data_IF_798373994172
#
_entry.id   IF_798373994172
#
_cell.length_a   1.000
_cell.length_b   1.000
_cell.length_c   1.000
_cell.angle_alpha   90.00
_cell.angle_beta   90.00
_cell.angle_gamma   90.00
#
_symmetry.space_group_name_H-M   'P 1'
#
loop_
_entity.id
_entity.type
_entity.pdbx_description
1 polymer ?
#
# COMPACT_ATOMS: atom_id res chain seq x y z
N UNK A 1 -53.37 18.82 -15.13
CA UNK A 1 -52.92 20.00 -14.55
C UNK A 1 -52.05 18.90 -13.29
N UNK A 2 -51.43 19.62 -12.88
CA UNK A 2 -50.40 20.43 -12.54
C UNK A 2 -49.31 19.65 -12.16
N UNK A 3 -47.59 20.03 -12.96
CA UNK A 3 -46.39 19.61 -12.62
C UNK A 3 -46.49 20.84 -11.49
N UNK A 4 -45.47 20.69 -10.44
CA UNK A 4 -44.35 22.05 -9.90
C UNK A 4 -43.34 21.11 -9.77
N UNK A 5 -42.41 22.09 -10.67
CA UNK A 5 -41.01 22.04 -10.58
C UNK A 5 -40.46 22.34 -9.81
N UNK A 6 -39.01 22.08 -8.96
CA UNK A 6 -38.29 23.01 -7.88
C UNK A 6 -38.11 24.54 -8.76
N UNK A 7 -37.61 25.17 -7.39
CA UNK A 7 -37.15 26.66 -6.91
C UNK A 7 -35.86 26.73 -7.01
N UNK A 8 -35.50 27.23 -8.38
CA UNK A 8 -33.55 27.36 -8.49
C UNK A 8 -33.77 28.93 -7.24
N UNK A 9 -32.53 28.87 -6.57
CA UNK A 9 -31.98 30.28 -5.74
C UNK A 9 -30.76 30.29 -6.82
N UNK A 10 -30.49 31.33 -7.44
CA UNK A 10 -29.40 32.54 -8.16
C UNK A 10 -29.13 33.36 -7.14
N UNK A 11 -27.66 33.49 -6.68
CA UNK A 11 -27.20 34.22 -5.24
C UNK A 11 -26.02 34.71 -5.68
N UNK A 12 -25.96 35.42 -6.46
CA UNK A 12 -25.07 36.64 -6.78
C UNK A 12 -23.28 35.95 -6.39
N UNK A 13 -22.73 37.03 -7.66
CA UNK A 13 -21.31 36.43 -7.63
C UNK A 13 -21.00 38.06 -7.07
N UNK A 14 -20.06 38.15 -6.36
CA UNK A 14 -19.54 39.43 -5.74
C UNK A 14 -18.04 39.10 -6.80
N UNK A 15 -17.07 40.10 -7.80
CA UNK A 15 -16.50 40.90 -8.25
C UNK A 15 -15.44 41.90 -7.28
N UNK A 16 -14.75 42.01 -6.58
CA UNK A 16 -13.54 43.08 -6.10
C UNK A 16 -12.31 42.51 -7.14
N UNK A 17 -11.63 43.49 -7.67
CA UNK A 17 -10.02 43.23 -8.01
C UNK A 17 -9.01 44.36 -7.56
N UNK A 18 -8.12 44.24 -8.02
CA UNK A 18 -6.78 43.92 -6.81
C UNK A 18 -6.13 45.05 -6.51
N UNK A 19 -5.35 45.55 -5.68
CA UNK A 19 -4.45 46.61 -5.07
C UNK A 19 -2.87 45.94 -5.00
N UNK A 20 -1.86 46.21 -5.36
CA UNK A 20 -0.54 46.19 -6.03
C UNK A 20 0.32 46.54 -4.18
N UNK A 21 1.58 45.62 -3.93
CA UNK A 21 2.68 46.45 -3.33
C UNK A 21 3.82 45.52 -3.49
N UNK A 22 4.82 46.26 -4.31
CA UNK A 22 5.69 45.19 -4.55
C UNK A 22 6.60 46.03 -3.37
N UNK A 23 7.93 44.70 -3.18
CA UNK A 23 8.92 45.07 -1.54
C UNK A 23 10.05 44.13 -1.89
N UNK A 24 11.38 44.59 -2.20
CA UNK A 24 12.40 44.17 -2.38
C UNK A 24 13.29 43.14 -1.48
N UNK A 25 13.90 42.35 -1.83
CA UNK A 25 15.17 41.26 -1.89
C UNK A 25 15.83 41.60 -0.66
N UNK A 26 16.08 40.52 0.01
CA UNK A 26 17.80 40.64 0.88
C UNK A 26 17.99 38.88 0.70
N UNK A 27 19.31 38.30 0.15
CA UNK A 27 19.93 37.34 -0.26
C UNK A 27 20.98 37.64 1.35
N UNK A 28 21.34 36.68 2.24
CA UNK A 28 23.13 36.60 2.05
C UNK A 28 23.47 35.39 2.16
N UNK A 29 24.76 35.70 1.18
CA UNK A 29 25.31 34.28 0.72
C UNK A 29 26.12 33.49 1.95
N UNK A 30 26.50 32.28 1.52
CA UNK A 30 27.81 31.74 1.70
C UNK A 30 27.99 30.42 3.00
N UNK A 31 28.22 29.35 2.71
CA UNK A 31 29.23 28.75 3.00
C UNK A 31 29.51 27.35 2.11
N UNK A 32 30.99 27.09 1.90
CA UNK A 32 31.50 26.39 0.97
C UNK A 32 31.43 24.46 0.85
N UNK A 33 31.78 24.20 -0.08
CA UNK A 33 32.32 22.84 -0.09
C UNK A 33 33.07 22.33 0.65
N UNK A 34 33.40 21.06 1.07
CA UNK A 34 34.09 19.86 1.68
C UNK A 34 33.17 18.66 2.05
N UNK A 35 33.36 17.53 1.44
CA UNK A 35 34.63 16.83 0.75
C UNK A 35 34.29 15.38 0.57
N UNK A 36 34.37 14.43 -0.28
CA UNK A 36 34.33 13.50 -0.12
C UNK A 36 34.87 12.31 0.90
N UNK A 37 33.85 11.06 1.42
CA UNK A 37 34.36 10.42 2.34
C UNK A 37 33.64 9.30 1.74
N UNK A 38 33.85 8.08 1.38
CA UNK A 38 33.89 6.48 1.05
C UNK A 38 33.69 6.20 2.58
N UNK A 39 32.43 5.62 3.24
CA UNK A 39 32.49 4.44 3.54
C UNK A 39 31.95 2.94 2.89
N UNK A 40 33.26 2.47 2.40
CA UNK A 40 33.03 1.18 2.17
C UNK A 40 32.36 0.31 3.36
N UNK A 41 31.62 -0.69 2.75
CA UNK A 41 31.40 -2.24 3.60
C UNK A 41 31.93 -2.11 5.15
N UNK A 42 30.75 -2.60 5.69
CA UNK A 42 31.05 -4.01 7.18
C UNK A 42 29.65 -4.23 7.85
N UNK A 43 29.27 -4.94 8.24
CA UNK A 43 28.22 -5.92 9.09
C UNK A 43 26.95 -6.07 8.41
N UNK A 44 26.31 -6.48 7.69
CA UNK A 44 25.09 -7.48 8.06
C UNK A 44 25.48 -8.76 8.67
N UNK A 45 25.11 -8.98 9.77
CA UNK A 45 24.98 -10.12 10.78
C UNK A 45 23.75 -10.37 11.72
N UNK A 46 23.42 -11.54 12.14
CA UNK A 46 22.29 -12.40 12.67
C UNK A 46 21.38 -11.65 12.42
N UNK A 47 20.47 -13.01 11.48
CA UNK A 47 19.69 -13.62 12.02
C UNK A 47 19.51 -15.42 11.29
N UNK A 48 19.88 -16.38 12.08
CA UNK A 48 19.47 -17.88 11.73
C UNK A 48 20.25 -19.37 11.26
N UNK A 49 21.30 -19.85 12.00
CA UNK A 49 20.99 -21.00 11.67
C UNK A 49 19.58 -22.04 12.05
N UNK A 50 19.07 -22.97 10.87
CA UNK A 50 19.15 -24.17 11.35
C UNK A 50 18.91 -25.02 10.33
N UNK A 51 19.68 -26.31 10.56
CA UNK A 51 20.18 -27.52 9.99
C UNK A 51 19.35 -28.09 8.74
N UNK A 52 19.68 -28.51 7.61
CA UNK A 52 19.42 -30.07 7.48
C UNK A 52 20.02 -30.36 5.55
N UNK A 53 20.96 -31.40 6.14
CA UNK A 53 21.64 -32.12 4.89
C UNK A 53 22.10 -33.33 5.25
N UNK A 54 21.31 -33.91 5.56
CA UNK A 54 21.65 -35.44 5.33
C UNK A 54 23.35 -36.32 4.61
N UNK A 55 23.11 -37.63 4.75
CA UNK A 55 24.66 -38.37 5.09
C UNK A 55 25.01 -39.28 3.97
N UNK A 56 26.60 -38.82 3.99
CA UNK A 56 27.47 -39.54 2.81
C UNK A 56 27.84 -41.38 4.19
N UNK A 57 27.43 -42.08 3.17
CA UNK A 57 27.67 -43.80 4.24
C UNK A 57 29.12 -44.01 4.33
N UNK A 58 28.89 -45.07 5.36
CA UNK A 58 29.91 -46.12 4.85
C UNK A 58 29.46 -47.91 5.31
N UNK A 59 30.38 -48.71 5.00
CA UNK A 59 29.84 -50.25 4.70
C UNK A 59 29.92 -51.29 6.24
N UNK A 60 29.60 -52.40 6.46
CA UNK A 60 30.15 -53.00 6.89
C UNK A 60 28.94 -54.52 6.35
N UNK A 61 29.64 -55.90 6.31
CA UNK A 61 29.04 -57.18 5.76
C UNK A 61 28.11 -57.79 7.07
N UNK A 62 27.37 -58.33 6.58
CA UNK A 62 27.36 -59.79 6.96
C UNK A 62 26.28 -60.80 6.71
N UNK A 63 26.54 -62.06 5.96
CA UNK A 63 25.57 -62.79 5.02
C UNK A 63 24.56 -63.61 6.40
N UNK A 64 23.53 -64.34 5.67
CA UNK A 64 23.23 -65.25 5.55
C UNK A 64 21.68 -65.77 5.24
N UNK A 65 21.00 -66.64 4.31
CA UNK A 65 20.44 -67.89 4.49
C UNK A 65 18.94 -67.04 3.48
N UNK A 66 18.59 -68.04 2.45
CA UNK A 66 17.34 -67.84 1.00
C UNK A 66 17.12 -69.38 2.22
N UNK A 67 15.64 -69.93 2.46
CA UNK A 67 14.84 -69.90 1.06
C UNK A 67 13.39 -70.03 1.21
N UNK A 68 12.60 -69.25 0.13
CA UNK A 68 11.48 -69.86 -0.66
C UNK A 68 10.29 -69.48 -0.32
N UNK A 69 9.08 -68.94 -1.22
CA UNK A 69 7.35 -69.28 -1.48
C UNK A 69 6.85 -67.87 -0.45
N UNK A 70 6.27 -67.55 -2.06
CA UNK A 70 5.19 -67.12 -1.68
C UNK A 70 4.64 -65.69 -2.98
N UNK A 71 3.21 -66.00 -3.42
CA UNK A 71 2.78 -65.57 -4.65
C UNK A 71 2.69 -64.28 -4.92
N UNK A 72 2.99 -64.28 -5.99
CA UNK A 72 2.48 -62.72 -6.80
C UNK A 72 0.98 -62.73 -6.46
N UNK A 73 0.91 -61.68 -5.69
CA UNK A 73 -0.54 -60.88 -6.49
C UNK A 73 -0.69 -60.30 -7.99
N UNK A 74 -1.77 -60.78 -8.46
CA UNK A 74 -2.30 -60.09 -9.55
C UNK A 74 -2.49 -58.70 -9.74
N UNK A 75 -1.28 -58.31 -10.32
CA UNK A 75 -1.80 -56.32 -10.42
C UNK A 75 -2.96 -56.69 -11.55
N UNK A 76 -4.30 -56.23 -10.98
CA UNK A 76 -5.89 -55.81 -11.53
C UNK A 76 -5.12 -54.46 -12.29
N UNK A 77 -4.80 -53.88 -13.40
CA UNK A 77 -4.74 -52.86 -14.05
C UNK A 77 -5.96 -52.47 -13.89
N UNK A 78 -5.96 -51.33 -12.94
CA UNK A 78 -7.26 -50.56 -12.17
C UNK A 78 -6.91 -49.41 -13.36
N UNK A 79 -7.43 -49.31 -14.79
CA UNK A 79 -7.60 -48.01 -15.67
C UNK A 79 -8.42 -47.08 -15.08
N UNK A 80 -7.31 -46.30 -14.39
CA UNK A 80 -7.44 -45.48 -13.54
C UNK A 80 -8.19 -43.71 -14.44
N UNK A 81 -8.81 -43.94 -15.36
CA UNK A 81 -9.34 -42.41 -15.02
C UNK A 81 -10.41 -42.23 -13.99
N UNK A 82 -9.88 -41.59 -13.09
CA UNK A 82 -10.81 -41.19 -12.04
C UNK A 82 -11.09 -39.73 -12.63
N UNK A 83 -12.39 -39.46 -12.06
CA UNK A 83 -12.96 -38.46 -12.57
C UNK A 83 -11.93 -37.06 -12.45
N UNK A 84 -11.77 -36.26 -13.67
CA UNK A 84 -10.59 -35.35 -12.90
C UNK A 84 -11.23 -34.24 -12.59
N UNK A 85 -10.69 -34.01 -11.07
CA UNK A 85 -11.16 -33.40 -10.18
C UNK A 85 -11.29 -31.60 -10.98
N UNK A 86 -12.75 -31.25 -10.92
CA UNK A 86 -12.45 -29.79 -11.01
C UNK A 86 -11.63 -28.94 -9.97
N UNK A 87 -10.70 -28.74 -10.03
CA UNK A 87 -10.13 -27.50 -9.46
C UNK A 87 -11.01 -26.46 -9.50
N UNK A 88 -11.53 -25.80 -8.73
CA UNK A 88 -12.16 -25.06 -7.64
C UNK A 88 -11.62 -24.04 -7.83
N UNK A 89 -11.53 -22.72 -8.67
CA UNK A 89 -11.07 -21.60 -8.52
C UNK A 89 -10.78 -21.07 -6.95
N UNK A 90 -9.40 -20.41 -6.76
CA UNK A 90 -9.52 -20.02 -5.64
C UNK A 90 -10.37 -18.74 -5.77
N UNK A 91 -11.15 -18.66 -4.60
CA UNK A 91 -11.83 -17.44 -4.27
C UNK A 91 -11.38 -15.90 -4.42
N UNK A 92 -10.06 -16.00 -4.00
CA UNK A 92 -8.87 -14.69 -4.60
C UNK A 92 -7.73 -15.38 -5.24
N UNK A 93 -7.48 -15.68 -6.37
CA UNK A 93 -6.49 -15.92 -7.50
C UNK A 93 -5.09 -14.93 -6.68
N UNK A 94 -3.96 -15.53 -6.83
CA UNK A 94 -2.93 -15.31 -6.23
C UNK A 94 -2.30 -13.97 -7.33
N UNK A 95 -2.68 -14.22 -8.54
CA UNK A 95 -2.35 -13.09 -9.34
C UNK A 95 -3.89 -13.10 -10.66
N UNK A 96 -4.01 -11.71 -11.02
CA UNK A 96 -5.61 -11.90 -11.86
C UNK A 96 -5.31 -12.93 -12.81
N UNK A 97 -6.68 -13.59 -13.56
CA UNK A 97 -7.04 -15.18 -13.94
C UNK A 97 -6.92 -14.34 -15.66
N UNK A 98 -7.07 -13.17 -16.16
CA UNK A 98 -6.47 -12.77 -17.31
C UNK A 98 -6.54 -11.39 -17.37
N UNK A 99 -6.68 -10.95 -18.11
CA UNK A 99 -6.06 -8.95 -18.73
C UNK A 99 -7.18 -8.74 -18.15
N UNK A 100 -6.68 -7.11 -17.63
CA UNK A 100 -7.08 -6.27 -17.03
C UNK A 100 -8.44 -5.21 -17.60
N UNK A 101 -9.30 -4.65 -16.99
CA UNK A 101 -10.14 -4.24 -17.60
C UNK A 101 -11.03 -2.88 -16.50
N UNK A 102 -11.58 -1.90 -17.22
CA UNK A 102 -12.19 -1.12 -15.75
C UNK A 102 -13.19 -0.24 -16.58
N UNK A 103 -14.26 0.07 -15.88
CA UNK A 103 -15.59 0.10 -17.06
C UNK A 103 -15.53 1.97 -15.89
N UNK A 104 -16.25 3.06 -16.33
CA UNK A 104 -16.22 4.25 -15.86
C UNK A 104 -16.91 4.46 -14.22
N UNK A 105 -18.18 3.13 -14.19
CA UNK A 105 -18.87 2.64 -12.74
C UNK A 105 -17.83 2.30 -11.31
N UNK A 106 -16.83 2.15 -12.32
CA UNK A 106 -15.81 1.24 -11.55
C UNK A 106 -14.93 2.29 -10.86
N UNK A 107 -15.00 3.67 -11.54
CA UNK A 107 -13.89 4.26 -10.73
C UNK A 107 -14.30 5.59 -10.04
N UNK A 108 -13.57 5.84 -9.15
CA UNK A 108 -13.76 6.78 -8.12
C UNK A 108 -13.33 8.06 -8.72
N UNK A 109 -13.96 9.05 -8.94
CA UNK A 109 -12.98 10.15 -8.62
C UNK A 109 -12.92 11.20 -7.50
N UNK A 110 -11.87 11.56 -7.13
CA UNK A 110 -12.34 11.99 -5.62
C UNK A 110 -11.22 13.17 -5.77
N UNK A 111 -11.40 14.45 -5.07
CA UNK A 111 -11.05 15.47 -5.05
C UNK A 111 -11.00 16.16 -3.55
N UNK A 112 -11.36 14.77 -2.53
CA UNK A 112 -11.61 15.25 -1.13
C UNK A 112 -10.05 15.55 -0.04
N UNK A 113 -10.12 15.64 1.20
CA UNK A 113 -9.13 15.92 1.68
C UNK A 113 -8.05 14.57 1.66
N UNK A 114 -7.39 14.62 1.70
CA UNK A 114 -6.19 13.43 2.19
C UNK A 114 -5.45 13.76 3.52
N UNK A 115 -5.10 12.75 4.37
CA UNK A 115 -4.20 12.68 5.82
C UNK A 115 -2.93 11.67 5.67
N UNK A 116 -2.32 11.95 5.83
CA UNK A 116 -1.21 11.05 5.77
C UNK A 116 -0.21 11.57 7.20
N UNK A 117 0.53 10.54 8.31
CA UNK A 117 1.03 10.37 9.33
C UNK A 117 2.89 10.16 8.77
N UNK A 118 3.52 10.96 8.66
CA UNK A 118 4.84 10.57 8.33
C UNK A 118 6.34 11.08 8.88
N UNK A 119 7.18 10.46 8.97
CA UNK A 119 8.15 10.90 9.89
C UNK A 119 9.02 11.61 9.17
N UNK A 120 9.51 12.45 9.88
CA UNK A 120 10.97 13.76 9.70
C UNK A 120 12.13 12.98 10.10
N UNK A 121 12.24 12.43 11.11
CA UNK A 121 13.73 12.01 11.19
C UNK A 121 13.68 10.19 11.51
N UNK A 122 14.82 9.80 11.07
CA UNK A 122 15.11 8.32 10.48
C UNK A 122 16.22 8.10 9.29
N UNK A 123 16.50 6.93 9.13
CA UNK A 123 16.88 6.53 7.66
C UNK A 123 16.66 6.49 6.67
N UNK A 124 15.01 6.02 6.66
CA UNK A 124 14.60 5.65 5.54
C UNK A 124 13.24 6.99 5.28
N UNK A 125 13.22 8.38 5.07
CA UNK A 125 12.12 9.56 4.98
C UNK A 125 12.08 9.66 3.71
N UNK A 126 10.57 9.71 3.49
CA UNK A 126 9.96 9.94 2.05
C UNK A 126 9.05 11.27 2.80
N UNK A 127 9.42 12.04 1.72
CA UNK A 127 8.78 13.63 2.02
C UNK A 127 7.26 13.10 1.73
N UNK A 128 6.60 14.09 2.57
CA UNK A 128 4.53 14.17 2.38
C UNK A 128 4.02 13.77 1.04
N UNK A 129 4.57 14.44 0.52
CA UNK A 129 4.63 14.40 -1.09
C UNK A 129 5.07 13.84 -2.31
N UNK A 130 6.07 13.01 -1.95
CA UNK A 130 6.72 11.96 -2.31
C UNK A 130 6.25 10.74 -2.74
N UNK A 131 6.41 9.77 -3.36
CA UNK A 131 6.03 8.56 -3.96
C UNK A 131 7.10 7.78 -3.39
N UNK A 132 7.15 6.74 -2.87
CA UNK A 132 8.21 5.70 -2.43
C UNK A 132 8.55 4.73 -3.47
N UNK A 133 9.62 5.02 -4.06
CA UNK A 133 10.34 4.00 -5.25
C UNK A 133 11.42 3.02 -4.82
N UNK A 134 11.50 2.76 -3.17
CA UNK A 134 11.78 1.37 -2.80
C UNK A 134 10.59 0.56 -2.64
N UNK A 135 11.02 -0.98 -3.12
CA UNK A 135 9.90 -2.22 -3.18
C UNK A 135 9.94 -3.06 -3.74
N UNK A 136 8.85 -4.04 -3.04
CA UNK A 136 7.64 -3.98 -2.65
C UNK A 136 8.12 -4.32 -1.33
N UNK A 137 7.29 -3.59 -0.54
CA UNK A 137 7.54 -3.79 1.26
C UNK A 137 6.63 -5.04 1.39
N UNK A 138 6.79 -6.00 2.46
CA UNK A 138 5.89 -6.62 3.14
C UNK A 138 4.73 -6.23 3.99
N UNK A 139 5.08 -5.40 4.33
CA UNK A 139 4.13 -4.38 5.38
C UNK A 139 2.77 -3.98 4.75
N UNK A 140 3.29 -3.70 3.32
CA UNK A 140 2.23 -2.85 2.70
C UNK A 140 1.56 -3.78 1.76
N UNK A 141 0.15 -3.06 1.56
CA UNK A 141 -0.72 -4.02 1.28
C UNK A 141 -0.46 -4.09 -0.45
N UNK A 142 -0.78 -3.15 -0.77
CA UNK A 142 -1.25 -2.46 -2.34
C UNK A 142 0.31 -1.82 -3.20
N UNK A 143 1.28 -2.61 -2.88
CA UNK A 143 2.36 -2.00 -3.44
C UNK A 143 2.47 -2.56 -4.61
N UNK A 144 2.25 -1.60 -5.62
CA UNK A 144 2.81 -2.13 -7.02
C UNK A 144 3.85 -2.04 -7.35
N UNK A 145 5.17 -2.24 -6.79
CA UNK A 145 5.84 -2.51 -7.14
C UNK A 145 6.42 -4.11 -7.44
N UNK A 146 7.29 -4.61 -8.86
CA UNK A 146 7.13 -5.75 -9.21
C UNK A 146 8.11 -6.92 -8.11
N UNK A 147 7.54 -8.03 -7.66
CA UNK A 147 8.07 -8.99 -6.80
C UNK A 147 9.52 -9.32 -7.56
N UNK A 148 10.97 -8.92 -6.94
CA UNK A 148 12.13 -9.40 -7.55
C UNK A 148 12.34 -10.72 -6.37
N UNK A 149 13.19 -11.36 -7.10
CA UNK A 149 13.80 -13.13 -6.64
C UNK A 149 14.80 -12.50 -5.52
N UNK A 150 15.63 -11.57 -5.50
CA UNK A 150 16.45 -10.99 -4.44
C UNK A 150 15.66 -9.70 -3.33
N UNK A 151 14.68 -10.11 -3.28
CA UNK A 151 13.99 -9.21 -2.53
C UNK A 151 13.89 -7.58 -2.81
N UNK A 152 13.04 -6.63 -1.90
CA UNK A 152 13.54 -5.07 -2.67
C UNK A 152 14.40 -4.52 -2.85
N UNK A 153 13.88 -3.99 -3.70
CA UNK A 153 14.63 -2.91 -5.15
C UNK A 153 13.93 -1.69 -5.11
N UNK A 154 15.16 -0.51 -5.90
CA UNK A 154 14.86 0.82 -6.32
C UNK A 154 14.05 0.62 -7.24
N UNK A 155 13.22 0.93 -7.55
CA UNK A 155 12.64 1.60 -9.18
C UNK A 155 11.89 2.57 -9.42
N UNK A 156 13.16 3.24 -10.37
CA UNK A 156 13.24 4.19 -11.03
C UNK A 156 11.67 5.03 -11.76
N UNK A 157 10.74 4.59 -12.08
CA UNK A 157 9.55 4.19 -12.93
C UNK A 157 8.42 3.60 -12.22
N UNK A 158 8.66 3.50 -10.94
CA UNK A 158 7.58 2.99 -10.06
C UNK A 158 7.06 3.66 -8.53
N UNK A 159 6.56 4.35 -8.16
CA UNK A 159 6.48 4.58 -7.10
C UNK A 159 4.79 4.49 -6.41
N UNK A 160 5.06 4.59 -4.97
CA UNK A 160 3.47 4.34 -4.39
C UNK A 160 3.24 5.48 -3.41
N UNK A 161 2.32 6.20 -2.57
CA UNK A 161 2.35 6.97 -1.85
C UNK A 161 0.52 6.82 -1.46
N UNK A 162 0.59 6.38 -0.12
CA UNK A 162 0.15 6.17 1.04
C UNK A 162 -0.73 7.46 1.47
N UNK A 163 -1.68 7.22 1.74
CA UNK A 163 -3.00 8.39 2.26
C UNK A 163 -4.47 7.79 2.83
N UNK A 164 -4.94 8.54 3.42
CA UNK A 164 -6.35 8.26 3.92
C UNK A 164 -7.26 9.50 3.90
N UNK A 165 -8.39 9.14 3.73
CA UNK A 165 -9.54 10.37 3.47
C UNK A 165 -9.84 10.94 4.76
N UNK A 166 -9.22 10.31 6.20
CA UNK A 166 -9.69 11.04 7.68
C UNK A 166 -8.46 10.77 8.16
N UNK A 167 -8.92 11.23 9.62
CA UNK A 167 -7.38 11.13 10.48
C UNK A 167 -7.55 9.96 11.66
N UNK A 168 -8.71 9.59 10.99
CA UNK A 168 -8.84 8.23 12.61
C UNK A 168 -7.95 7.14 11.39
N UNK A 169 -8.71 7.34 10.26
CA UNK A 169 -8.10 5.83 9.35
C UNK A 169 -6.22 6.49 9.18
N UNK A 170 -5.95 7.28 9.38
CA UNK A 170 -4.25 7.67 8.73
C UNK A 170 -3.76 7.25 10.59
N UNK A 171 -4.43 7.27 11.21
CA UNK A 171 -3.96 6.99 13.13
C UNK A 171 -4.19 5.39 12.95
N UNK A 172 -5.19 4.98 12.70
CA UNK A 172 -5.25 3.26 12.80
C UNK A 172 -3.87 2.40 12.20
N UNK A 173 -4.13 3.11 10.41
CA UNK A 173 -3.46 2.39 10.03
C UNK A 173 -1.66 2.55 10.45
N UNK A 174 -0.87 4.06 10.88
CA UNK A 174 -0.19 4.58 10.42
C UNK A 174 0.37 3.56 12.13
N UNK A 175 -0.88 3.52 13.35
CA UNK A 175 -0.28 2.83 14.83
C UNK A 175 -1.03 1.45 14.67
N UNK A 176 -1.26 0.60 13.70
CA UNK A 176 -1.90 -0.62 13.59
C UNK A 176 -1.63 -1.46 14.11
N UNK A 177 0.06 -1.46 14.44
CA UNK A 177 0.80 -2.81 15.20
C UNK A 177 0.65 -2.52 16.63
N UNK A 178 0.95 -1.51 17.01
CA UNK A 178 1.19 -1.20 18.88
C UNK A 178 -0.14 -0.45 19.31
N UNK A 179 -1.11 -0.08 18.63
CA UNK A 179 -2.05 0.52 19.01
C UNK A 179 -2.50 1.32 20.14
N UNK A 180 -0.81 2.64 20.02
CA UNK A 180 -0.23 3.31 20.62
C UNK A 180 0.30 4.55 20.05
N UNK A 181 -0.19 5.67 20.01
CA UNK A 181 -0.07 6.46 19.57
C UNK A 181 1.30 7.69 20.20
N UNK A 182 2.51 6.98 19.59
CA UNK A 182 3.82 7.43 19.70
C UNK A 182 3.91 9.03 19.38
N UNK A 183 3.72 10.16 19.68
CA UNK A 183 4.15 11.40 19.41
C UNK A 183 5.59 11.96 19.66
N UNK A 184 6.47 11.06 19.79
CA UNK A 184 7.85 11.78 19.68
C UNK A 184 8.78 10.70 18.57
N UNK A 185 8.29 9.69 18.54
CA UNK A 185 9.43 8.29 17.75
C UNK A 185 9.69 8.75 16.54
N UNK A 186 10.56 9.20 15.78
CA UNK A 186 10.91 9.38 14.57
C UNK A 186 10.34 10.92 14.70
N UNK A 187 10.03 11.93 14.83
CA UNK A 187 9.37 13.00 14.58
C UNK A 187 8.04 12.81 14.01
N UNK A 188 7.26 12.71 14.33
CA UNK A 188 5.69 11.66 13.64
C UNK A 188 4.94 13.31 12.87
N UNK A 189 4.67 13.81 11.77
CA UNK A 189 3.99 14.59 11.52
C UNK A 189 2.59 14.45 10.75
N UNK A 190 1.45 15.19 11.05
CA UNK A 190 0.08 15.10 10.56
C UNK A 190 0.32 15.83 9.56
N UNK A 191 -0.19 15.47 8.15
CA UNK A 191 0.01 16.36 6.80
C UNK A 191 -1.66 16.31 6.23
N UNK A 192 -2.53 17.53 5.79
CA UNK A 192 -3.45 17.15 5.54
C UNK A 192 -3.49 18.05 3.96
N UNK A 193 -3.68 17.76 3.07
CA UNK A 193 -4.35 18.16 1.72
C UNK A 193 -5.15 17.92 0.64
N UNK A 194 -5.62 18.53 -0.16
CA UNK A 194 -6.63 18.73 -1.41
C UNK A 194 -5.65 17.81 -2.52
N UNK A 195 -5.74 17.59 -3.45
CA UNK A 195 -5.45 17.19 -5.29
C UNK A 195 -5.74 18.20 -5.81
N UNK A 196 -4.70 19.00 -6.77
CA UNK A 196 -5.35 20.26 -7.64
C UNK A 196 -5.94 19.83 -8.61
N UNK A 197 -6.60 18.42 -8.88
CA UNK A 197 -7.10 17.40 -9.92
C UNK A 197 -8.24 16.79 -9.10
N UNK A 198 -9.30 16.49 -9.59
CA UNK A 198 -9.93 15.31 -9.30
C UNK A 198 -9.52 13.73 -9.59
N UNK A 199 -9.00 13.09 -8.68
CA UNK A 199 -8.34 11.65 -8.83
C UNK A 199 -9.06 10.88 -9.61
N UNK A 200 -8.63 10.24 -10.31
CA UNK A 200 -9.04 8.54 -10.97
C UNK A 200 -8.95 7.27 -10.03
N UNK A 201 -9.27 6.82 -9.24
CA UNK A 201 -8.80 5.89 -8.20
C UNK A 201 -10.21 4.16 -8.68
N UNK A 202 -9.56 3.47 -9.11
CA UNK A 202 -10.26 2.48 -8.97
C UNK A 202 -10.67 1.53 -7.89
N UNK A 203 -11.80 1.79 -7.66
CA UNK A 203 -12.89 1.39 -6.48
C UNK A 203 -12.63 -0.75 -6.67
N UNK A 204 -12.00 -0.56 -5.20
CA UNK A 204 -11.83 -1.73 -4.73
C UNK A 204 -12.90 -2.19 -3.66
N UNK A 205 -13.56 -1.44 -3.45
CA UNK A 205 -15.06 -1.61 -2.52
C UNK A 205 -16.01 -1.71 -3.16
N UNK A 206 -16.20 -1.86 -4.34
CA UNK A 206 -17.44 -1.84 -5.47
C UNK A 206 -17.12 -3.10 -6.38
N UNK A 207 -17.70 -3.53 -7.53
CA UNK A 207 -17.91 -4.99 -7.95
C UNK A 207 -16.64 -5.18 -9.12
N UNK A 208 -15.97 -4.35 -9.17
CA UNK A 208 -14.53 -4.54 -10.05
C UNK A 208 -13.54 -5.90 -9.65
N UNK A 209 -13.41 -6.00 -8.33
CA UNK A 209 -12.65 -7.55 -8.57
C UNK A 209 -13.52 -8.31 -8.68
N UNK A 210 -14.91 -8.93 -8.47
CA UNK A 210 -15.84 -9.56 -8.92
C UNK A 210 -15.49 -9.97 -10.24
N UNK A 211 -15.72 -8.85 -11.36
CA UNK A 211 -15.76 -8.73 -12.70
C UNK A 211 -14.26 -9.50 -13.11
N UNK A 212 -13.07 -9.22 -12.02
CA UNK A 212 -11.57 -9.54 -13.18
C UNK A 212 -11.42 -11.24 -12.26
N UNK A 213 -12.81 -11.89 -11.66
CA UNK A 213 -12.58 -13.16 -11.27
C UNK A 213 -12.07 -13.28 -9.41
N UNK A 214 -11.86 -12.08 -8.99
CA UNK A 214 -11.68 -12.43 -7.32
C UNK A 214 -12.64 -11.97 -6.77
N UNK A 215 -12.90 -12.33 -5.34
CA UNK A 215 -14.45 -12.02 -4.29
C UNK A 215 -13.49 -10.60 -3.57
N UNK A 216 -14.24 -9.81 -3.38
CA UNK A 216 -14.07 -8.71 -2.51
C UNK A 216 -13.36 -8.92 -1.41
N UNK A 217 -13.55 -10.23 -0.57
CA UNK A 217 -12.63 -10.30 -0.17
C UNK A 217 -11.05 -10.39 -0.73
N UNK A 218 -10.22 -9.70 -1.53
CA UNK A 218 -9.02 -9.66 -2.11
C UNK A 218 -8.71 -8.20 -1.20
N UNK A 219 -9.40 -6.95 -0.84
CA UNK A 219 -9.18 -5.94 -0.22
C UNK A 219 -8.52 -6.44 1.58
N UNK A 220 -9.02 -7.46 2.07
CA UNK A 220 -8.17 -8.23 3.14
C UNK A 220 -7.59 -9.59 2.50
N UNK A 221 -7.42 -9.98 1.67
CA UNK A 221 -6.55 -11.06 0.90
C UNK A 221 -4.84 -10.98 2.03
N UNK A 222 -4.10 -11.95 2.13
CA UNK A 222 -2.76 -12.21 2.38
C UNK A 222 -2.00 -10.82 1.51
N UNK A 223 -1.18 -9.91 2.12
CA UNK A 223 -0.45 -8.80 1.40
C UNK A 223 0.22 -9.62 0.13
N UNK A 224 1.09 -10.42 0.05
CA UNK A 224 1.23 -10.97 -1.22
C UNK A 224 -0.09 -11.03 -2.78
N UNK A 225 -0.91 -11.61 -2.53
CA UNK A 225 -1.76 -11.50 -3.12
C UNK A 225 -2.22 -10.08 -3.67
N UNK A 226 -2.46 -9.07 -2.80
CA UNK A 226 -2.80 -7.70 -2.63
C UNK A 226 -1.65 -7.04 -3.49
N UNK A 227 -0.59 -7.30 -3.03
CA UNK A 227 0.74 -6.70 -3.89
C UNK A 227 0.45 -7.15 -5.26
N UNK A 228 0.25 -8.45 -5.73
CA UNK A 228 0.59 -8.66 -7.38
C UNK A 228 -0.46 -8.35 -7.74
N UNK A 229 -1.82 -8.20 -7.50
CA UNK A 229 -2.81 -7.82 -7.83
C UNK A 229 -2.22 -5.89 -8.13
N UNK A 230 -2.08 -5.20 -6.88
CA UNK A 230 -1.57 -4.17 -7.26
C UNK A 230 -0.59 -3.90 -8.46
N UNK A 231 0.86 -4.58 -8.57
CA UNK A 231 1.29 -4.59 -9.70
C UNK A 231 0.98 -4.53 -11.02
N UNK A 232 -0.04 -5.71 -11.14
CA UNK A 232 -0.90 -5.72 -12.50
C UNK A 232 -1.92 -4.69 -12.56
N UNK A 233 -2.41 -4.01 -11.96
CA UNK A 233 -3.31 -2.92 -11.85
C UNK A 233 -2.77 -1.84 -12.35
N UNK A 234 -1.42 -1.77 -11.63
CA UNK A 234 -0.25 -0.49 -12.42
C UNK A 234 0.10 -0.63 -13.83
N UNK A 235 0.82 -2.04 -13.39
CA UNK A 235 1.08 -2.26 -15.55
C UNK A 235 -0.11 -2.07 -16.34
N UNK A 236 -1.19 -2.63 -16.05
CA UNK A 236 -2.33 -2.89 -17.39
C UNK A 236 -3.30 -1.90 -17.42
N UNK A 237 -3.53 -1.13 -16.41
CA UNK A 237 -4.38 0.38 -16.14
C UNK A 237 -3.96 1.69 -15.83
N UNK A 238 -2.72 2.04 -17.02
CA UNK A 238 -2.28 3.60 -16.68
C UNK A 238 -2.90 4.42 -17.09
N UNK A 239 -4.23 4.42 -17.07
CA UNK A 239 -4.94 5.93 -17.03
C UNK A 239 -5.19 6.21 -15.70
N UNK A 240 -5.24 4.97 -14.93
CA UNK A 240 -5.53 5.62 -13.16
C UNK A 240 -4.72 6.13 -12.30
N UNK A 241 -4.94 6.90 -11.53
CA UNK A 241 -3.76 7.82 -10.98
C UNK A 241 -3.51 6.45 -9.44
N UNK A 242 -4.56 5.32 -9.55
CA UNK A 242 -4.26 4.44 -8.19
C UNK A 242 -5.05 3.30 -7.84
N UNK A 243 -5.49 3.43 -6.18
CA UNK A 243 -6.85 2.46 -6.02
C UNK A 243 -7.37 3.27 -4.20
N UNK A 244 -8.55 3.58 -4.36
CA UNK A 244 -9.70 3.62 -3.58
C UNK A 244 -9.67 1.99 -2.95
N UNK A 245 -9.00 1.69 -1.61
CA UNK A 245 -9.08 0.92 -1.09
C UNK A 245 -9.45 1.24 0.17
N UNK A 246 -10.48 -0.09 0.96
CA UNK A 246 -10.88 -0.18 2.28
C UNK A 246 -9.96 -0.34 3.22
N UNK A 247 -9.76 0.29 4.07
CA UNK A 247 -9.21 0.41 4.80
C UNK A 247 -10.03 -1.23 6.15
N UNK A 248 -8.43 -2.27 6.23
CA UNK A 248 -8.55 -3.29 6.85
C UNK A 248 -9.03 -2.94 8.60
N UNK A 249 -8.38 -1.90 9.04
CA UNK A 249 -8.81 -1.80 10.53
C UNK A 249 -10.21 -0.46 10.66
N UNK A 250 -10.55 0.56 10.00
CA UNK A 250 -11.59 1.55 9.81
C UNK A 250 -12.63 0.90 9.22
N UNK A 251 -12.50 0.53 8.35
CA UNK A 251 -13.52 0.22 6.83
C UNK A 251 -13.60 1.06 5.80
N UNK A 252 -13.07 2.69 5.98
CA UNK A 252 -13.07 3.97 5.83
C UNK A 252 -11.70 3.73 4.39
N UNK A 253 -11.93 4.32 3.62
CA UNK A 253 -10.67 4.41 2.19
C UNK A 253 -9.59 5.15 2.35
N UNK A 254 -8.75 4.12 1.92
CA UNK A 254 -7.03 4.53 1.86
C UNK A 254 -7.44 4.86 0.74
N UNK A 255 -6.32 5.59 0.03
CA UNK A 255 -5.76 6.06 -1.17
C UNK A 255 -4.46 4.98 -1.70
N UNK A 256 -4.56 4.99 -2.18
CA UNK A 256 -2.72 4.15 -3.11
C UNK A 256 -2.61 4.78 -4.12
N UNK A 257 -2.21 6.12 -3.98
CA UNK A 257 -1.62 6.71 -5.10
C UNK A 257 -0.56 6.38 -5.86
N UNK A 258 -0.28 6.67 -6.84
CA UNK A 258 0.83 6.26 -7.96
C UNK A 258 1.36 7.04 -8.35
N UNK A 259 3.08 7.29 -8.78
CA UNK A 259 3.94 7.93 -8.77
C UNK A 259 3.60 8.93 -10.29
N UNK A 260 2.53 8.72 -11.17
CA UNK A 260 2.33 9.49 -12.56
C UNK A 260 0.98 10.32 -12.03
N UNK A 261 0.45 10.14 -10.68
CA UNK A 261 0.17 11.28 -10.31
C UNK A 261 0.45 11.96 -9.23
N UNK A 262 1.31 12.45 -9.33
CA UNK A 262 2.54 13.34 -8.50
C UNK A 262 1.41 14.42 -9.09
N UNK A 263 1.19 14.99 -10.13
CA UNK A 263 0.89 16.52 -10.59
C UNK A 263 -0.35 16.82 -9.72
N UNK A 264 -1.01 16.01 -9.41
CA UNK A 264 -2.21 16.09 -8.70
C UNK A 264 -1.70 16.24 -7.15
N UNK A 265 -0.96 16.31 -6.45
CA UNK A 265 -0.63 16.89 -5.80
C UNK A 265 -0.38 18.19 -5.31
N UNK A 266 -0.18 19.08 -4.44
CA UNK A 266 -0.37 20.69 -4.54
C UNK A 266 0.99 21.17 -4.18
N UNK A 267 1.24 21.80 -4.30
CA UNK A 267 3.16 22.88 -4.42
C UNK A 267 3.29 22.50 -2.97
N UNK A 268 2.28 22.87 -1.73
CA UNK A 268 2.32 23.02 -0.35
C UNK A 268 1.11 22.44 0.12
N UNK A 269 1.12 21.65 1.12
CA UNK A 269 -0.12 20.82 2.28
C UNK A 269 -0.83 22.40 2.46
N UNK A 270 -1.88 21.87 2.88
CA UNK A 270 -3.20 22.74 3.51
C UNK A 270 -2.93 22.86 4.98
N UNK A 271 -2.75 21.83 5.44
CA UNK A 271 -1.97 21.58 6.94
C UNK A 271 -0.90 20.60 7.12
N UNK A 272 -0.09 21.20 8.21
CA UNK A 272 1.30 20.30 8.40
C UNK A 272 1.58 20.55 10.05
N UNK A 273 1.51 19.72 10.30
CA UNK A 273 1.77 20.00 12.26
C UNK A 273 2.50 18.94 12.68
N UNK A 274 3.67 18.81 13.67
CA UNK A 274 3.80 17.93 14.66
C UNK A 274 2.98 16.89 15.34
N UNK A 275 2.57 15.91 15.67
CA UNK A 275 1.89 15.17 16.52
C UNK A 275 1.64 15.53 17.68
N UNK A 276 2.90 16.01 18.43
CA UNK A 276 3.50 16.68 19.81
C UNK A 276 3.20 18.08 19.67
N UNK A 277 2.50 18.97 19.25
CA UNK A 277 1.91 20.10 19.07
C UNK A 277 0.50 19.83 19.35
N UNK A 278 0.40 21.20 20.56
CA UNK A 278 -0.89 21.08 21.49
C UNK A 278 -2.24 20.82 20.98
N UNK A 279 -2.69 21.35 19.57
CA UNK A 279 -3.70 21.41 18.87
C UNK A 279 -3.86 20.07 18.35
N UNK A 280 -2.85 19.36 17.69
CA UNK A 280 -2.65 18.17 17.23
C UNK A 280 -3.13 16.82 18.18
N UNK A 281 -2.08 17.17 19.64
CA UNK A 281 -2.86 16.50 20.43
C UNK A 281 -3.99 16.40 20.74
N UNK A 282 -4.75 17.70 21.05
CA UNK A 282 -6.06 17.80 21.44
C UNK A 282 -6.93 17.01 20.55
N UNK A 283 -6.78 17.17 19.09
CA UNK A 283 -7.62 16.45 18.30
C UNK A 283 -7.26 15.28 18.03
N UNK A 284 -6.29 14.21 19.05
CA UNK A 284 -6.23 13.07 18.64
C UNK A 284 -6.44 12.21 19.77
N UNK A 285 -6.66 12.95 20.97
CA UNK A 285 -7.75 12.47 22.09
C UNK A 285 -8.60 11.37 21.62
N UNK A 286 -9.78 12.31 21.07
CA UNK A 286 -11.03 11.56 20.96
C UNK A 286 -10.84 10.75 19.98
N UNK A 287 -9.71 10.76 18.66
CA UNK A 287 -9.65 10.09 18.44
C UNK A 287 -8.99 8.47 18.40
N UNK A 288 -7.81 8.29 19.22
CA UNK A 288 -7.79 7.81 19.91
C UNK A 288 -8.67 6.76 21.00
N UNK A 289 -9.32 7.17 21.87
CA UNK A 289 -10.30 7.10 22.56
C UNK A 289 -11.65 6.15 21.37
N UNK A 290 -11.77 6.78 20.94
CA UNK A 290 -13.05 6.56 19.80
C UNK A 290 -12.56 5.04 18.96
N UNK A 291 -11.04 4.60 19.06
CA UNK A 291 -10.64 3.62 17.83
C UNK A 291 -9.83 2.52 18.94
N UNK A 292 -9.78 3.19 20.16
CA UNK A 292 -9.39 2.15 21.47
C UNK A 292 -8.27 2.36 21.52
N UNK A 293 -6.86 3.17 20.92
CA UNK A 293 -5.24 3.14 21.14
C UNK A 293 -5.50 4.34 22.28
N UNK A 294 -4.06 4.22 22.83
CA UNK A 294 -3.40 5.32 23.68
C UNK A 294 -2.56 6.11 23.41
N UNK A 295 -2.87 7.41 23.66
CA UNK A 295 -1.68 8.44 23.44
C UNK A 295 -0.77 8.51 24.23
N UNK A 296 0.74 8.72 23.87
CA UNK A 296 1.53 8.19 24.38
C UNK A 296 2.71 9.74 24.36
#
# INVERSE_FOLDING_TARGET
>A
MLRRSPLVLHGRRSRADPAVAAGRRQDPAGARAGGAGDPGREHAAHDRGCDDGTPGGDRAADARRVPRGGRRPRRRRRDGRGPRALVTPAKVPRVPPGPLSVHSSEVVEYAGPQWRIHRTAGRHLVAWNEARRYGPLTSMRFDPHPTDPCGPALHPSIGVHYSAVDITTAVAETFQRVRAVDLFAGGPVLTGWRPVRPLRLLDLAGTWALRQGAAQSLTAAPRSVCRAWAHAVHAELPELDGMWAPSTMTGAANIVLWHRAVDALPAAPAFTRPLDHPDVRRMLGPICAGIGYRLL
#
